data_IF_989345767491
#
_entry.id   IF_989345767491
#
_cell.length_a   1.000
_cell.length_b   1.000
_cell.length_c   1.000
_cell.angle_alpha   90.00
_cell.angle_beta   90.00
_cell.angle_gamma   90.00
#
_symmetry.space_group_name_H-M   'P 1'
#
loop_
_entity.id
_entity.type
_entity.pdbx_description
1 polymer ?
#
# COMPACT_ATOMS: atom_id res chain seq x y z
N UNK A 1 17.84 -21.02 -16.27
CA UNK A 1 17.82 -20.76 -16.10
C UNK A 1 17.82 -20.78 -14.94
N UNK A 2 17.21 -21.07 -14.61
CA UNK A 2 16.92 -21.25 -14.26
C UNK A 2 16.96 -20.87 -13.51
N UNK A 3 16.85 -21.01 -12.66
CA UNK A 3 17.06 -20.94 -12.25
C UNK A 3 16.61 -20.37 -11.18
N UNK A 4 16.68 -20.49 -11.44
CA UNK A 4 16.73 -19.81 -10.50
C UNK A 4 16.58 -19.94 -9.85
N UNK A 5 15.99 -19.87 -9.73
CA UNK A 5 14.87 -19.54 -9.46
C UNK A 5 15.21 -20.11 -7.92
N UNK A 6 15.43 -20.38 -8.23
CA UNK A 6 15.44 -21.18 -7.28
C UNK A 6 15.80 -20.24 -6.25
N UNK A 7 15.89 -20.12 -6.22
CA UNK A 7 16.36 -20.18 -5.37
C UNK A 7 16.41 -19.06 -3.84
N UNK A 8 15.87 -19.13 -4.26
CA UNK A 8 15.27 -18.61 -3.48
C UNK A 8 14.61 -19.19 -2.65
N UNK A 9 14.49 -20.61 -2.70
CA UNK A 9 14.75 -21.42 -1.40
C UNK A 9 15.59 -21.19 -0.83
N UNK A 10 16.51 -20.46 -1.13
CA UNK A 10 17.16 -20.43 -0.57
C UNK A 10 16.89 -20.57 0.19
N UNK A 11 16.32 -20.26 0.34
CA UNK A 11 16.39 -20.79 1.32
C UNK A 11 16.67 -20.70 2.02
N UNK A 12 16.71 -20.81 2.21
CA UNK A 12 17.64 -20.33 2.34
C UNK A 12 17.75 -20.99 3.61
N UNK A 13 17.17 -21.03 3.66
CA UNK A 13 17.30 -21.07 4.55
C UNK A 13 18.19 -21.76 5.35
N UNK A 14 18.78 -22.49 4.89
CA UNK A 14 19.39 -22.86 5.34
C UNK A 14 20.18 -22.93 5.92
N UNK A 15 20.45 -22.17 6.20
CA UNK A 15 21.76 -22.06 6.90
C UNK A 15 21.65 -21.30 7.78
N UNK A 16 21.38 -21.29 8.20
CA UNK A 16 21.22 -20.19 8.96
C UNK A 16 21.04 -20.43 10.20
N UNK A 17 21.19 -20.41 10.54
CA UNK A 17 21.34 -21.20 11.59
C UNK A 17 20.77 -20.76 12.43
N UNK A 18 20.08 -20.05 12.53
CA UNK A 18 20.39 -19.51 12.96
C UNK A 18 19.54 -19.05 14.15
N UNK A 19 19.70 -18.83 14.99
CA UNK A 19 19.28 -18.27 15.98
C UNK A 19 18.46 -18.14 16.53
N UNK A 20 18.07 -19.04 16.58
CA UNK A 20 16.83 -18.63 17.53
C UNK A 20 15.90 -18.60 16.28
N UNK A 21 15.65 -19.28 15.57
CA UNK A 21 15.15 -19.00 15.28
C UNK A 21 13.80 -20.14 15.03
N UNK A 22 13.61 -20.58 15.33
CA UNK A 22 12.29 -20.77 15.47
C UNK A 22 12.04 -21.54 14.71
N UNK A 23 11.93 -23.06 14.83
CA UNK A 23 11.46 -23.88 13.71
C UNK A 23 9.98 -23.90 13.54
N UNK A 24 9.89 -23.94 12.28
CA UNK A 24 8.21 -23.93 11.98
C UNK A 24 7.52 -25.27 12.36
N UNK A 25 6.50 -25.05 13.05
CA UNK A 25 6.16 -26.69 13.48
C UNK A 25 4.83 -27.14 12.56
N UNK A 26 4.55 -27.71 12.64
CA UNK A 26 3.02 -28.61 11.50
C UNK A 26 2.08 -27.59 11.75
N UNK A 27 2.11 -26.91 12.99
CA UNK A 27 0.91 -26.12 12.82
C UNK A 27 1.28 -24.92 12.09
N UNK A 28 1.80 -24.18 12.48
CA UNK A 28 2.52 -23.11 11.77
C UNK A 28 2.42 -23.10 10.32
N UNK A 29 2.70 -24.30 9.64
CA UNK A 29 3.13 -24.90 8.19
C UNK A 29 1.73 -25.13 7.85
N UNK A 30 0.97 -25.31 8.95
CA UNK A 30 -0.75 -25.56 8.23
C UNK A 30 -1.05 -24.06 7.99
N UNK A 31 -1.14 -23.04 8.57
CA UNK A 31 -1.81 -22.25 9.20
C UNK A 31 -0.97 -21.35 7.87
N UNK A 32 -0.16 -21.29 7.24
CA UNK A 32 0.55 -20.56 6.13
C UNK A 32 -0.31 -20.96 4.59
N UNK A 33 -0.15 -22.64 4.82
CA UNK A 33 -0.90 -23.44 3.66
C UNK A 33 -2.31 -22.68 3.70
N UNK A 34 -2.89 -22.44 4.49
CA UNK A 34 -3.94 -22.30 4.85
C UNK A 34 -4.46 -21.10 3.89
N UNK A 35 -3.54 -20.34 4.27
CA UNK A 35 -3.54 -18.48 4.17
C UNK A 35 -3.62 -18.48 2.80
N UNK A 36 -2.34 -19.22 2.23
CA UNK A 36 -2.01 -19.76 0.98
C UNK A 36 -3.01 -19.76 -0.19
N UNK A 37 -3.80 -20.83 0.20
CA UNK A 37 -5.22 -21.23 -0.26
C UNK A 37 -5.93 -20.11 -0.19
N UNK A 38 -6.32 -19.26 0.88
CA UNK A 38 -7.48 -18.53 1.08
C UNK A 38 -7.13 -17.39 -0.02
N UNK A 39 -5.53 -17.15 -0.31
CA UNK A 39 -5.02 -16.24 -1.15
C UNK A 39 -5.59 -16.35 -2.81
N UNK A 40 -5.29 -17.59 -3.13
CA UNK A 40 -5.49 -17.95 -4.38
C UNK A 40 -6.64 -18.12 -5.29
N UNK A 41 -7.52 -18.09 -3.79
CA UNK A 41 -9.29 -18.20 -4.15
C UNK A 41 -9.62 -16.31 -4.53
N UNK A 42 -9.07 -15.65 -3.95
CA UNK A 42 -9.26 -13.98 -3.56
C UNK A 42 -9.70 -13.48 -5.10
N UNK A 43 -10.76 -13.25 -5.58
CA UNK A 43 -10.36 -12.24 -7.22
C UNK A 43 -9.21 -11.19 -6.64
N UNK A 44 -8.42 -10.67 -8.21
CA UNK A 44 -7.69 -9.80 -7.80
C UNK A 44 -8.20 -8.39 -7.70
N UNK A 45 -9.21 -8.25 -7.79
CA UNK A 45 -10.10 -6.94 -7.56
C UNK A 45 -10.07 -6.39 -6.54
N UNK A 46 -10.04 -7.77 -5.20
CA UNK A 46 -10.22 -7.60 -4.20
C UNK A 46 -8.82 -7.52 -3.24
N UNK A 47 -8.07 -8.43 -4.04
CA UNK A 47 -6.64 -7.33 -3.63
C UNK A 47 -5.88 -6.37 -3.62
N UNK A 48 -6.57 -5.62 -4.53
CA UNK A 48 -5.57 -4.54 -4.98
C UNK A 48 -6.90 -3.56 -4.35
N UNK A 49 -8.47 -3.65 -3.65
CA UNK A 49 -9.46 -2.50 -3.77
C UNK A 49 -8.02 -2.70 -1.87
N UNK A 50 -7.98 -3.85 -1.52
CA UNK A 50 -7.72 -3.85 0.14
C UNK A 50 -6.47 -3.32 0.28
N UNK A 51 -5.43 -3.29 -0.45
CA UNK A 51 -3.90 -2.85 -0.65
C UNK A 51 -4.49 -1.40 -1.01
N UNK A 52 -5.10 -0.60 -1.44
CA UNK A 52 -5.73 0.55 -1.90
C UNK A 52 -6.03 1.36 -0.64
N UNK A 53 -7.18 0.46 0.12
CA UNK A 53 -7.92 1.14 1.46
C UNK A 53 -6.65 1.10 1.92
N UNK A 54 -6.04 0.16 2.54
CA UNK A 54 -4.99 -0.26 3.60
C UNK A 54 -3.44 1.09 3.16
N UNK A 55 -3.38 1.50 2.30
CA UNK A 55 -2.63 2.41 2.05
C UNK A 55 -3.32 3.85 1.83
N UNK A 56 -5.07 4.04 1.75
CA UNK A 56 -5.26 5.00 1.98
C UNK A 56 -5.84 5.51 3.67
N UNK A 57 -5.57 4.45 4.13
CA UNK A 57 -5.70 4.33 5.86
C UNK A 57 -4.47 5.06 6.31
N UNK A 58 -3.44 4.61 6.07
CA UNK A 58 -2.26 5.42 6.73
C UNK A 58 -1.64 6.43 5.99
N UNK A 59 -2.12 6.96 4.92
CA UNK A 59 -1.72 7.64 4.17
C UNK A 59 -2.77 9.07 5.20
N UNK A 60 -3.29 8.37 5.30
CA UNK A 60 -4.66 9.40 5.77
C UNK A 60 -4.14 10.04 7.46
N UNK A 61 -3.83 8.72 8.21
CA UNK A 61 -2.91 9.28 9.25
C UNK A 61 -1.63 9.98 8.98
N UNK A 62 -1.27 10.10 8.40
CA UNK A 62 0.31 10.90 8.00
C UNK A 62 -0.23 12.12 7.87
N UNK A 63 -1.04 12.32 6.80
CA UNK A 63 -1.64 13.35 6.70
C UNK A 63 -2.43 14.45 7.93
N UNK A 64 -2.22 13.93 9.42
CA UNK A 64 -3.35 13.99 10.10
C UNK A 64 -4.27 13.81 10.25
N UNK A 65 -4.80 12.93 9.78
CA UNK A 65 -6.39 13.19 9.96
C UNK A 65 -6.69 12.11 10.89
N UNK A 66 -6.28 11.31 11.83
CA UNK A 66 -6.57 10.55 12.62
C UNK A 66 -7.40 11.56 13.72
N UNK A 67 -7.98 10.37 13.95
CA UNK A 67 -9.72 11.49 14.83
C UNK A 67 -9.52 11.46 16.59
N UNK A 68 -7.88 11.07 16.46
CA UNK A 68 -7.56 10.64 18.28
C UNK A 68 -7.17 12.39 18.56
N UNK A 69 -6.53 12.14 19.93
CA UNK A 69 -6.09 13.41 20.17
C UNK A 69 -4.29 13.35 20.03
N UNK A 70 -3.81 12.62 18.94
CA UNK A 70 -2.74 12.26 19.14
C UNK A 70 -2.31 12.69 16.99
N UNK A 71 -2.93 13.08 16.67
CA UNK A 71 -3.74 13.29 15.19
C UNK A 71 -2.13 14.45 15.01
N UNK A 72 -1.78 15.17 15.45
CA UNK A 72 -0.72 15.68 15.00
C UNK A 72 0.66 15.29 15.46
N UNK A 73 0.67 14.29 16.57
CA UNK A 73 2.01 13.50 16.94
C UNK A 73 1.97 13.00 15.57
N UNK A 74 0.79 12.14 14.83
CA UNK A 74 1.32 11.12 14.05
C UNK A 74 1.72 11.53 12.51
N UNK A 75 1.28 12.96 12.56
CA UNK A 75 0.97 13.63 11.06
C UNK A 75 2.61 13.41 10.93
N UNK A 76 2.86 12.75 9.25
CA UNK A 76 3.94 12.64 9.11
C UNK A 76 4.50 13.20 7.46
N UNK A 77 4.25 14.56 6.98
CA UNK A 77 3.92 14.87 5.52
C UNK A 77 5.07 14.34 4.39
N UNK A 78 6.42 13.22 4.75
CA UNK A 78 6.90 12.91 3.75
C UNK A 78 6.73 11.73 3.93
N UNK A 79 6.38 10.55 4.94
CA UNK A 79 5.68 9.42 4.69
C UNK A 79 4.62 9.10 3.84
N UNK A 80 3.63 10.78 4.01
CA UNK A 80 2.40 10.40 3.65
C UNK A 80 2.71 10.75 2.03
N UNK A 81 3.40 11.60 1.79
CA UNK A 81 4.45 11.75 0.06
C UNK A 81 4.32 10.53 -0.70
N UNK A 82 5.42 9.51 0.15
CA UNK A 82 5.21 8.08 -0.41
C UNK A 82 4.25 7.37 -0.58
N UNK A 83 3.48 7.12 0.52
CA UNK A 83 2.23 6.63 0.44
C UNK A 83 1.19 6.94 -0.91
N UNK A 84 1.20 8.24 -0.88
CA UNK A 84 -0.10 8.86 -1.86
C UNK A 84 0.68 9.04 -3.06
N UNK A 85 2.02 8.80 -3.29
CA UNK A 85 2.65 8.40 -4.69
C UNK A 85 2.67 7.41 -5.04
N UNK A 86 2.63 6.33 -4.35
CA UNK A 86 2.68 4.82 -4.57
C UNK A 86 0.95 4.54 -5.07
N UNK A 87 0.28 5.16 -4.09
CA UNK A 87 -1.41 5.05 -4.28
C UNK A 87 -1.95 5.64 -5.64
N UNK A 88 -1.04 6.39 -5.55
CA UNK A 88 -1.46 6.77 -7.12
C UNK A 88 -0.99 5.89 -8.59
N UNK A 89 0.00 5.37 -8.51
CA UNK A 89 0.34 4.38 -9.30
C UNK A 89 -0.59 3.56 -9.76
N UNK A 90 -0.89 2.68 -8.33
CA UNK A 90 -1.70 1.59 -7.94
C UNK A 90 -2.61 1.97 -8.69
N UNK A 91 -3.38 2.60 -8.31
CA UNK A 91 -4.98 3.57 -8.90
C UNK A 91 -4.60 3.67 -10.26
N UNK A 92 -3.93 4.01 -10.85
CA UNK A 92 -3.45 4.26 -12.54
C UNK A 92 -3.23 3.02 -13.11
N UNK A 93 -2.34 2.04 -12.33
CA UNK A 93 -2.45 0.98 -13.51
C UNK A 93 -3.78 0.22 -13.34
N UNK A 94 -4.46 0.26 -11.82
CA UNK A 94 -5.43 -1.28 -12.11
C UNK A 94 -6.26 -0.14 -12.59
N UNK A 95 -6.69 0.89 -12.40
CA UNK A 95 -8.14 1.43 -13.06
C UNK A 95 -8.74 0.69 -14.32
N UNK A 96 -7.69 0.03 -15.69
CA UNK A 96 -8.24 -0.14 -16.21
C UNK A 96 -8.49 -1.83 -16.69
N UNK A 97 -7.95 -2.19 -15.16
CA UNK A 97 -7.82 -3.66 -15.51
C UNK A 97 -8.97 -3.86 -14.30
N UNK A 98 -9.68 -3.12 -13.59
CA UNK A 98 -10.75 -3.21 -12.51
C UNK A 98 -12.59 -2.77 -13.20
N UNK A 99 -11.99 -1.86 -13.72
CA UNK A 99 -13.48 -1.30 -14.63
C UNK A 99 -13.60 -0.14 -13.28
N UNK A 100 -14.29 1.04 -14.04
CA UNK A 100 -15.00 2.39 -13.71
C UNK A 100 -15.32 2.05 -11.95
N UNK A 101 -16.61 1.14 -12.34
CA UNK A 101 -17.39 1.34 -11.07
C UNK A 101 -16.07 1.21 -9.76
N UNK A 102 -15.34 0.11 -9.86
CA UNK A 102 -14.50 -0.57 -8.75
C UNK A 102 -13.43 0.88 -8.89
N UNK A 103 -12.69 1.41 -10.31
CA UNK A 103 -11.42 2.73 -10.05
C UNK A 103 -12.05 3.53 -9.29
N UNK A 104 -13.68 4.13 -9.43
CA UNK A 104 -14.20 5.53 -8.94
C UNK A 104 -13.83 5.74 -7.46
N UNK A 105 -14.51 4.84 -6.63
CA UNK A 105 -14.00 4.90 -5.41
C UNK A 105 -12.45 5.00 -4.82
N UNK A 106 -11.39 4.09 -5.62
CA UNK A 106 -10.42 4.61 -5.22
C UNK A 106 -10.00 5.74 -5.38
N UNK A 107 -10.16 6.05 -6.62
CA UNK A 107 -9.64 7.52 -7.26
C UNK A 107 -10.18 8.60 -5.97
N UNK A 108 -11.31 8.84 -6.07
CA UNK A 108 -12.09 9.55 -5.09
C UNK A 108 -11.03 10.07 -3.79
N UNK A 109 -11.06 8.66 -3.29
CA UNK A 109 -10.16 8.47 -2.24
C UNK A 109 -8.75 9.20 -1.94
N UNK A 110 -8.43 8.79 -3.41
CA UNK A 110 -6.83 9.32 -3.56
C UNK A 110 -6.82 10.57 -3.85
N UNK A 111 -7.50 11.22 -4.47
CA UNK A 111 -7.84 12.90 -4.84
C UNK A 111 -8.28 13.56 -3.51
N UNK A 112 -8.92 12.89 -2.15
CA UNK A 112 -9.21 13.30 -0.81
C UNK A 112 -8.11 13.54 -0.15
N UNK A 113 -6.99 12.18 -0.32
CA UNK A 113 -5.90 12.30 0.01
C UNK A 113 -4.93 13.58 -0.41
N UNK A 114 -4.72 13.45 -1.79
CA UNK A 114 -4.07 14.45 -2.45
C UNK A 114 -4.07 15.94 -1.61
N UNK A 115 -5.60 16.32 -1.51
CA UNK A 115 -5.95 17.80 -1.20
C UNK A 115 -5.58 17.79 0.02
N UNK A 116 -6.31 16.80 1.32
CA UNK A 116 -5.83 16.71 2.30
C UNK A 116 -4.33 17.14 2.60
N UNK A 117 -2.94 16.40 1.75
CA UNK A 117 -2.15 16.67 1.89
C UNK A 117 -1.47 17.73 1.55
N UNK A 118 -1.81 18.56 0.78
CA UNK A 118 -1.85 19.86 0.17
C UNK A 118 -2.52 20.70 1.20
N UNK A 119 -3.20 20.52 1.99
CA UNK A 119 -3.79 21.23 3.18
C UNK A 119 -2.86 21.49 4.16
N UNK A 120 -2.31 20.17 4.60
CA UNK A 120 -1.85 20.30 5.71
C UNK A 120 -0.13 20.49 5.42
N UNK A 121 0.28 21.03 4.07
CA UNK A 121 1.67 21.50 3.84
C UNK A 121 1.75 22.83 4.33
N UNK A 122 2.97 22.95 4.93
CA UNK A 122 2.97 24.42 5.19
C UNK A 122 3.62 25.12 4.14
N UNK A 123 4.09 24.96 3.14
CA UNK A 123 4.61 25.30 1.48
C UNK A 123 4.20 24.40 0.65
N UNK A 124 2.69 24.10 0.61
CA UNK A 124 1.96 23.12 -0.27
C UNK A 124 2.81 23.33 -2.13
N UNK A 125 2.97 21.94 -2.58
CA UNK A 125 3.70 22.21 -3.74
C UNK A 125 2.89 22.97 -5.06
N UNK A 126 3.87 23.24 -5.73
CA UNK A 126 2.90 23.99 -7.19
C UNK A 126 1.69 23.29 -7.93
N UNK A 127 0.79 23.60 -8.43
CA UNK A 127 -0.06 22.56 -9.07
C UNK A 127 0.29 21.75 -10.12
N UNK A 128 0.46 20.35 -10.01
CA UNK A 128 0.87 19.45 -10.70
C UNK A 128 1.96 18.65 -10.01
N UNK A 129 2.69 19.17 -9.10
CA UNK A 129 3.94 18.53 -8.63
C UNK A 129 3.72 18.42 -7.34
N UNK A 130 2.14 18.30 -6.83
CA UNK A 130 2.10 17.21 -5.45
C UNK A 130 2.28 15.81 -5.36
N UNK A 131 2.12 14.75 -4.75
CA UNK A 131 2.30 13.89 -4.89
C UNK A 131 1.22 12.81 -5.41
N UNK A 132 1.77 12.15 -6.63
CA UNK A 132 0.75 11.65 -7.32
C UNK A 132 -0.09 12.21 -8.36
N UNK A 133 0.43 13.26 -8.55
CA UNK A 133 -0.17 14.65 -9.49
C UNK A 133 0.55 14.40 -10.76
N UNK A 134 1.67 13.98 -10.98
CA UNK A 134 2.41 13.99 -12.39
C UNK A 134 1.33 12.36 -13.32
N UNK A 135 0.67 11.52 -12.48
CA UNK A 135 -0.73 10.39 -12.80
C UNK A 135 -1.73 11.26 -12.76
N UNK A 136 -2.01 11.68 -12.01
CA UNK A 136 -3.48 12.37 -11.62
C UNK A 136 -3.93 13.82 -12.56
N UNK A 137 -3.07 14.72 -12.72
CA UNK A 137 -2.86 15.87 -13.36
C UNK A 137 -3.21 16.56 -11.84
N UNK A 138 -3.41 17.87 -11.65
CA UNK A 138 -3.16 19.18 -10.56
C UNK A 138 -4.33 18.35 -9.83
N UNK A 139 -4.30 18.88 -8.57
CA UNK A 139 -5.51 18.96 -7.66
C UNK A 139 -6.29 20.28 -7.32
N UNK A 140 -7.15 20.58 -6.83
CA UNK A 140 -7.49 21.95 -6.28
C UNK A 140 -8.45 21.86 -4.96
#
# INVERSE_FOLDING_TARGET
MSTENNNFRFTAGEETPVHGHTELTEEKVEAVNEQLRDIADVPAIEIISSAAIHMMSAAAVKCGLASDENADDLKDLDEARKLITALAGLVTAAAPEIGSQHAAPLRDGLRTLQLAFREASPFPDEPGKGPGEKLTGPVY
#
